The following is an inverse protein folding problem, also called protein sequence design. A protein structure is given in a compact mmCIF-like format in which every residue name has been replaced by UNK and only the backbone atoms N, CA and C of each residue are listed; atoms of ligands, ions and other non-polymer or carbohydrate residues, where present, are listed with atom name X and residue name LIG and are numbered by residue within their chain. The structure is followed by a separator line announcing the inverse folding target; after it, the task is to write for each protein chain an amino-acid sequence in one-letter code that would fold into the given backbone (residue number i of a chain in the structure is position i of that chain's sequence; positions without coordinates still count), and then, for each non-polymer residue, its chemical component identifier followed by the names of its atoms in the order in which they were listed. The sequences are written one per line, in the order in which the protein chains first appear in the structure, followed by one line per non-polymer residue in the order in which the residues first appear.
data_IF_775843304392
#
_entry.id   IF_775843304392
#
_cell.length_a   1.000
_cell.length_b   1.000
_cell.length_c   1.000
_cell.angle_alpha   90.00
_cell.angle_beta   90.00
_cell.angle_gamma   90.00
#
_symmetry.space_group_name_H-M   'P 1'
#
loop_
_entity.id
_entity.type
_entity.pdbx_description
1 polymer ?
#
# COMPACT_ATOMS: atom_id res chain seq x y z
N UNK A 1 4.22 -10.58 9.22
CA UNK A 1 5.15 -9.21 8.88
C UNK A 1 3.57 -7.95 8.62
N UNK A 2 3.97 -7.19 10.06
CA UNK A 2 2.79 -6.66 10.69
C UNK A 2 2.33 -7.25 12.56
N UNK A 3 1.29 -6.18 12.73
CA UNK A 3 1.36 -6.23 14.04
C UNK A 3 -0.07 -7.50 14.94
N UNK A 4 -0.44 -8.57 14.09
CA UNK A 4 -1.49 -9.38 14.33
C UNK A 4 -1.06 -10.82 13.75
N UNK A 5 -1.61 -11.69 14.72
CA UNK A 5 -1.88 -13.01 14.11
C UNK A 5 -1.95 -13.40 13.01
N UNK A 6 -3.08 -12.50 12.04
CA UNK A 6 -3.42 -13.00 10.91
C UNK A 6 -2.91 -12.26 9.64
N UNK A 7 -1.35 -11.59 10.36
CA UNK A 7 -0.44 -10.98 9.38
C UNK A 7 0.15 -11.82 8.74
N UNK A 8 0.83 -11.57 7.61
CA UNK A 8 1.65 -12.24 6.83
C UNK A 8 2.40 -13.27 7.17
N UNK A 9 2.54 -14.08 7.11
CA UNK A 9 3.42 -15.41 7.56
C UNK A 9 5.18 -14.91 6.95
N UNK A 10 6.16 -14.68 7.87
CA UNK A 10 7.12 -14.10 6.96
C UNK A 10 8.57 -15.69 7.30
N UNK A 11 7.98 -16.86 8.52
CA UNK A 11 8.83 -17.99 8.38
C UNK A 11 8.36 -18.93 9.79
N UNK A 12 8.02 -20.07 9.53
CA UNK A 12 8.25 -20.74 11.20
C UNK A 12 9.72 -21.63 11.42
N UNK A 13 10.00 -21.40 12.08
CA UNK A 13 11.49 -22.39 12.50
C UNK A 13 11.39 -22.96 13.78
N UNK A 14 11.77 -24.09 13.48
CA UNK A 14 12.45 -25.27 14.06
C UNK A 14 14.01 -25.62 14.51
N UNK A 15 13.78 -26.35 15.86
CA UNK A 15 15.36 -27.34 15.84
C UNK A 15 16.79 -26.26 16.16
N UNK A 16 17.91 -26.20 16.17
CA UNK A 16 19.38 -25.75 16.77
C UNK A 16 19.55 -25.09 15.81
N UNK A 17 19.24 -25.03 14.43
CA UNK A 17 19.64 -23.82 13.25
C UNK A 17 19.51 -22.61 13.60
N UNK A 18 20.13 -21.67 13.51
CA UNK A 18 19.94 -20.16 13.44
C UNK A 18 18.95 -19.76 12.22
N UNK A 19 17.82 -19.20 12.61
CA UNK A 19 17.09 -18.58 11.58
C UNK A 19 18.13 -17.67 10.44
N UNK A 20 17.67 -17.60 9.26
CA UNK A 20 18.50 -16.00 8.74
C UNK A 20 17.89 -15.08 9.40
N UNK A 21 18.47 -13.31 9.16
CA UNK A 21 18.55 -12.39 8.92
C UNK A 21 16.39 -12.46 8.51
N UNK A 22 15.80 -11.78 9.44
CA UNK A 22 14.37 -11.57 9.29
C UNK A 22 14.29 -9.67 9.05
N UNK A 23 14.20 -9.34 7.45
CA UNK A 23 13.72 -8.02 7.70
C UNK A 23 11.71 -7.57 7.74
N UNK A 24 11.47 -7.15 8.40
CA UNK A 24 10.08 -6.81 8.26
C UNK A 24 9.71 -5.60 7.33
N UNK A 25 8.50 -5.50 6.17
CA UNK A 25 8.13 -4.73 5.35
C UNK A 25 7.03 -4.08 5.85
N UNK A 26 7.36 -3.98 7.40
CA UNK A 26 6.15 -2.99 8.52
C UNK A 26 7.03 -2.53 9.70
N UNK A 27 6.31 -0.95 10.13
CA UNK A 27 6.85 -1.02 11.56
C UNK A 27 6.65 -1.67 12.62
N UNK A 28 5.58 -2.98 12.29
CA UNK A 28 5.06 -3.78 12.96
C UNK A 28 5.62 -5.00 12.64
N UNK A 29 5.84 -5.87 14.08
CA UNK A 29 6.15 -7.39 14.21
C UNK A 29 5.76 -8.25 14.68
N UNK A 30 4.62 -9.22 14.46
CA UNK A 30 4.13 -10.42 14.98
C UNK A 30 5.03 -11.27 15.20
N UNK A 31 5.06 -11.71 16.68
CA UNK A 31 6.25 -13.42 17.09
C UNK A 31 5.27 -14.41 18.19
N UNK A 32 4.92 -14.83 17.44
CA UNK A 32 4.90 -16.24 18.47
C UNK A 32 5.71 -17.32 18.33
N UNK A 33 5.81 -17.76 19.82
CA UNK A 33 6.33 -19.02 20.24
C UNK A 33 5.68 -20.00 21.57
N UNK A 34 5.76 -21.02 20.52
CA UNK A 34 4.69 -21.81 20.63
C UNK A 34 5.20 -23.31 21.59
N UNK A 35 4.76 -24.17 22.37
CA UNK A 35 5.31 -25.40 22.40
C UNK A 35 4.33 -26.03 22.70
N UNK A 36 4.84 -27.50 23.32
CA UNK A 36 4.01 -28.48 23.06
C UNK A 36 4.12 -29.04 25.03
N UNK A 37 3.64 -30.21 25.35
CA UNK A 37 3.73 -30.73 26.45
C UNK A 37 4.57 -31.95 26.35
N UNK A 38 5.34 -31.84 25.76
CA UNK A 38 6.87 -32.74 25.76
C UNK A 38 8.23 -31.79 25.99
N UNK A 39 9.53 -32.27 25.83
CA UNK A 39 10.52 -32.02 26.19
C UNK A 39 11.04 -30.90 25.91
N UNK A 40 11.93 -29.74 26.80
CA UNK A 40 12.83 -28.59 26.49
C UNK A 40 13.88 -28.67 26.35
N UNK A 41 14.18 -27.24 25.88
CA UNK A 41 15.51 -26.66 25.34
C UNK A 41 15.52 -25.17 25.50
N UNK A 42 16.77 -24.95 25.30
CA UNK A 42 17.16 -23.32 26.41
C UNK A 42 16.13 -22.50 25.06
N UNK A 43 15.32 -22.12 24.38
CA UNK A 43 14.98 -21.44 23.98
C UNK A 43 15.54 -20.53 22.44
N UNK A 44 14.94 -19.14 22.62
CA UNK A 44 15.84 -18.18 21.64
C UNK A 44 16.15 -16.86 22.65
N UNK A 45 17.13 -16.36 21.97
CA UNK A 45 16.88 -14.91 22.47
C UNK A 45 17.70 -13.92 20.67
N UNK A 46 16.68 -12.99 21.12
CA UNK A 46 16.80 -12.25 19.31
C UNK A 46 17.25 -10.71 19.67
N UNK A 47 18.28 -9.88 19.47
CA UNK A 47 17.94 -8.63 19.26
C UNK A 47 17.40 -8.01 17.49
N UNK A 48 17.03 -6.97 18.33
CA UNK A 48 15.88 -6.06 16.88
C UNK A 48 16.59 -4.67 16.54
N UNK A 49 16.82 -4.30 15.47
CA UNK A 49 16.95 -2.67 15.02
C UNK A 49 16.21 -2.50 14.20
N UNK A 50 15.24 -1.18 14.68
CA UNK A 50 14.49 -0.36 13.55
C UNK A 50 15.75 0.13 12.44
N UNK A 51 15.40 -0.82 11.30
CA UNK A 51 16.32 -0.56 10.36
C UNK A 51 15.60 0.43 8.95
N UNK A 52 16.14 1.05 8.39
CA UNK A 52 15.37 1.78 7.08
C UNK A 52 15.71 1.16 5.75
N UNK A 53 15.69 -0.53 5.83
CA UNK A 53 15.87 -1.41 4.76
C UNK A 53 14.93 -2.25 4.50
N UNK A 54 13.35 -2.03 5.41
CA UNK A 54 12.27 -2.56 5.38
C UNK A 54 11.83 -1.82 4.31
N UNK A 55 10.38 -1.91 3.90
CA UNK A 55 9.65 -1.12 2.54
C UNK A 55 8.26 -0.96 3.50
N UNK A 56 7.35 0.08 2.85
CA UNK A 56 6.50 0.79 3.35
C UNK A 56 6.14 1.72 4.51
N UNK A 57 5.17 2.15 5.00
CA UNK A 57 5.28 3.66 5.88
C UNK A 57 4.24 4.54 5.60
N UNK A 58 3.75 5.17 6.09
CA UNK A 58 2.93 6.65 6.08
C UNK A 58 4.13 7.39 4.95
N UNK A 59 3.56 7.71 4.15
CA UNK A 59 5.02 9.26 3.20
C UNK A 59 3.45 10.54 3.50
N UNK A 60 3.88 11.64 4.81
CA UNK A 60 3.31 12.49 4.75
C UNK A 60 3.85 14.11 3.70
N UNK A 61 4.58 13.82 3.35
CA UNK A 61 4.82 15.06 2.80
C UNK A 61 4.41 15.40 1.31
N UNK A 62 4.07 16.06 1.38
CA UNK A 62 3.19 16.76 0.05
C UNK A 62 3.92 16.40 -1.46
N UNK A 63 5.21 16.37 -1.56
CA UNK A 63 6.09 15.87 -2.34
C UNK A 63 7.19 14.73 -1.86
N UNK A 64 7.57 14.02 -2.35
CA UNK A 64 8.78 12.90 -2.04
C UNK A 64 9.06 12.18 -3.06
N UNK A 65 10.28 11.06 -2.63
CA UNK A 65 10.74 10.12 -3.48
C UNK A 65 10.90 8.99 -2.55
N UNK A 66 10.21 7.96 -3.00
CA UNK A 66 10.74 6.35 -2.28
C UNK A 66 11.05 5.31 -3.20
N UNK A 67 11.28 4.45 -2.88
CA UNK A 67 11.99 3.32 -3.84
C UNK A 67 11.49 1.70 -2.85
N UNK A 68 11.56 0.79 -3.91
CA UNK A 68 11.80 -0.69 -3.38
C UNK A 68 12.47 -0.39 -2.92
N UNK A 69 12.80 -1.92 -1.61
CA UNK A 69 13.45 -2.14 -0.19
C UNK A 69 14.77 -2.85 -1.76
N UNK A 70 16.43 -2.33 -0.93
CA UNK A 70 16.94 -2.79 -1.79
C UNK A 70 17.94 -1.73 -3.22
N UNK A 71 16.80 -1.01 -3.71
CA UNK A 71 17.08 -0.64 -4.99
C UNK A 71 18.31 0.69 -4.32
N UNK A 72 19.62 0.73 -5.13
CA UNK A 72 19.13 -0.31 -6.70
C UNK A 72 19.57 -1.63 -7.21
N UNK A 73 19.87 -2.05 -6.11
CA UNK A 73 20.00 -4.04 -6.09
C UNK A 73 18.52 -4.51 -6.37
N UNK A 74 18.23 -5.61 -6.46
CA UNK A 74 17.55 -6.16 -6.48
C UNK A 74 16.43 -6.32 -5.38
N UNK A 75 14.71 -6.04 -5.83
CA UNK A 75 14.19 -5.98 -4.45
C UNK A 75 14.13 -7.69 -3.71
N UNK A 76 13.95 -7.80 -2.55
CA UNK A 76 13.65 -9.12 -1.65
C UNK A 76 13.04 -10.15 -2.33
N UNK A 77 12.37 -11.41 -2.50
CA UNK A 77 11.89 -12.05 -2.79
C UNK A 77 10.66 -12.49 -1.85
N UNK A 78 8.86 -12.63 -2.11
CA UNK A 78 7.98 -12.85 -1.41
C UNK A 78 8.04 -11.69 0.01
N UNK A 79 7.95 -10.03 -0.54
CA UNK A 79 7.87 -8.98 0.28
C UNK A 79 6.53 -8.41 -0.15
N UNK A 80 5.55 -7.82 0.82
CA UNK A 80 4.78 -7.44 0.47
C UNK A 80 4.57 -5.93 0.93
N UNK A 81 5.19 -4.94 0.07
CA UNK A 81 5.06 -3.46 0.77
C UNK A 81 3.95 -2.69 0.55
N UNK A 82 3.69 -1.60 1.46
CA UNK A 82 2.39 -0.68 1.92
C UNK A 82 3.14 0.49 1.75
N UNK A 83 2.95 1.54 1.21
CA UNK A 83 3.40 2.94 1.30
C UNK A 83 1.60 3.55 1.48
N UNK A 84 1.31 4.56 2.58
CA UNK A 84 0.19 4.90 2.80
C UNK A 84 0.61 6.32 2.37
N UNK A 85 0.06 7.22 1.61
CA UNK A 85 0.33 8.49 0.69
C UNK A 85 -0.71 9.51 1.91
N UNK A 86 -0.13 10.57 2.17
CA UNK A 86 -0.99 11.20 3.01
C UNK A 86 -0.35 12.58 3.35
N UNK A 87 -0.93 13.58 2.16
CA UNK A 87 -0.40 15.00 2.26
C UNK A 87 -1.21 15.91 3.39
N UNK A 88 -0.62 16.68 3.87
CA UNK A 88 -1.72 17.68 4.69
C UNK A 88 -2.70 18.61 3.96
N UNK A 89 -2.29 18.30 2.67
CA UNK A 89 -2.58 19.59 1.63
C UNK A 89 -3.30 18.79 0.20
N UNK A 90 -4.75 18.48 0.49
CA UNK A 90 -5.09 16.83 -0.60
C UNK A 90 -5.07 17.82 -2.53
N UNK A 91 -4.01 17.96 -3.00
CA UNK A 91 -3.82 17.52 -4.18
C UNK A 91 -4.01 16.10 -4.66
N UNK A 92 -4.69 15.58 -5.43
CA UNK A 92 -4.00 14.06 -5.86
C UNK A 92 -2.82 13.77 -6.13
N UNK A 93 -2.20 12.96 -5.41
CA UNK A 93 -0.85 12.03 -5.75
C UNK A 93 -0.66 12.00 -7.20
N UNK A 94 0.13 12.59 -7.60
CA UNK A 94 1.18 12.13 -9.27
C UNK A 94 2.37 11.13 -8.83
N UNK A 95 1.90 10.17 -9.17
CA UNK A 95 3.09 8.74 -9.00
C UNK A 95 3.63 9.25 -10.45
N UNK A 96 4.91 9.01 -10.11
CA UNK A 96 6.40 9.17 -11.39
C UNK A 96 7.29 8.19 -11.18
N UNK A 97 7.13 7.37 -12.43
CA UNK A 97 8.36 6.18 -11.77
C UNK A 97 9.42 6.31 -12.94
N UNK A 98 10.83 7.34 -12.73
CA UNK A 98 11.80 7.08 -12.78
C UNK A 98 12.78 6.06 -13.50
N UNK A 99 12.37 4.64 -12.46
CA UNK A 99 13.05 3.13 -12.95
C UNK A 99 11.85 2.46 -12.48
N UNK A 100 11.64 1.62 -12.85
CA UNK A 100 9.97 0.38 -13.05
C UNK A 100 10.68 -0.88 -13.89
N UNK A 101 11.39 -1.85 -12.84
CA UNK A 101 11.51 -3.31 -13.00
C UNK A 101 11.23 -4.08 -12.21
N UNK A 102 10.41 -5.02 -12.63
CA UNK A 102 9.74 -6.35 -12.11
C UNK A 102 9.56 -7.78 -12.98
N UNK A 103 9.43 -8.99 -11.93
CA UNK A 103 9.37 -9.63 -12.87
C UNK A 103 8.02 -9.73 -13.85
N UNK A 104 8.29 -10.02 -15.12
CA UNK A 104 7.53 -9.91 -16.31
C UNK A 104 6.39 -10.99 -16.49
N UNK A 105 5.00 -11.38 -15.97
CA UNK A 105 4.32 -12.33 -16.19
C UNK A 105 2.80 -11.75 -17.17
N UNK A 106 2.44 -12.27 -18.04
CA UNK A 106 1.26 -11.64 -19.09
C UNK A 106 -0.03 -11.18 -18.52
N UNK A 107 0.17 -11.43 -16.87
CA UNK A 107 -1.52 -10.61 -16.10
C UNK A 107 -0.97 -10.83 -14.96
N UNK A 108 0.59 -9.76 -14.92
CA UNK A 108 0.87 -9.38 -13.53
C UNK A 108 0.31 -10.14 -12.22
N UNK A 109 0.66 -11.62 -12.36
CA UNK A 109 0.55 -12.42 -11.23
C UNK A 109 1.50 -12.82 -10.34
N UNK A 110 2.76 -12.53 -10.91
CA UNK A 110 3.53 -13.18 -9.97
C UNK A 110 4.22 -11.79 -9.39
N UNK A 111 5.20 -10.40 -9.42
CA UNK A 111 5.13 -9.42 -8.68
C UNK A 111 4.82 -8.38 -9.67
N UNK A 112 3.99 -7.45 -8.81
CA UNK A 112 3.50 -6.19 -9.08
C UNK A 112 3.58 -5.03 -8.32
N UNK A 113 3.18 -3.82 -8.55
CA UNK A 113 2.40 -3.05 -7.81
C UNK A 113 1.17 -2.34 -8.45
N UNK A 114 0.51 -2.21 -7.02
CA UNK A 114 -1.02 -1.83 -7.44
C UNK A 114 -0.76 0.03 -6.57
N UNK A 115 -2.11 0.69 -7.39
CA UNK A 115 -2.35 1.71 -6.74
C UNK A 115 -3.84 1.41 -6.37
N UNK A 116 -4.05 2.24 -5.20
CA UNK A 116 -5.46 1.95 -4.45
C UNK A 116 -5.53 3.14 -4.11
N UNK A 117 -7.35 3.81 -4.48
CA UNK A 117 -7.67 4.59 -3.63
C UNK A 117 -9.43 4.73 -2.89
N UNK A 118 -8.79 4.06 -2.03
CA UNK A 118 -9.79 3.78 -0.62
C UNK A 118 -9.22 4.71 0.08
N UNK A 119 -10.36 5.42 0.98
CA UNK A 119 -10.53 6.34 2.09
C UNK A 119 -9.48 7.41 2.05
N UNK A 120 -9.83 7.62 1.01
CA UNK A 120 -8.66 9.78 0.37
C UNK A 120 -9.56 10.81 0.88
N UNK A 121 -9.29 11.18 1.34
CA UNK A 121 -9.78 12.42 2.18
C UNK A 121 -9.03 13.63 1.81
N UNK A 122 -9.41 14.78 1.45
CA UNK A 122 -8.71 15.83 0.77
C UNK A 122 -9.42 16.99 1.63
N UNK A 123 -8.35 17.75 2.14
CA UNK A 123 -9.01 18.89 3.04
C UNK A 123 -8.61 19.91 3.10
N UNK A 124 -9.14 21.53 3.01
CA UNK A 124 -8.50 22.63 2.90
C UNK A 124 -8.24 23.08 1.59
N UNK A 125 -8.42 22.65 0.73
CA UNK A 125 -8.21 23.15 -0.98
C UNK A 125 -9.40 23.75 -1.61
N UNK A 126 -8.83 25.03 -2.00
CA UNK A 126 -9.53 25.85 -2.80
C UNK A 126 -10.05 25.35 -4.22
N UNK A 127 -9.25 24.03 -4.54
CA UNK A 127 -9.26 23.88 -6.14
C UNK A 127 -8.76 22.52 -6.11
N UNK A 128 -9.26 21.31 -6.67
CA UNK A 128 -8.69 20.54 -7.05
C UNK A 128 -9.22 19.59 -8.17
N UNK A 129 -8.69 18.58 -9.45
CA UNK A 129 -9.75 17.62 -9.94
C UNK A 129 -9.26 16.29 -9.32
N UNK A 130 -10.84 15.77 -9.80
CA UNK A 130 -10.22 14.28 -9.57
C UNK A 130 -10.63 13.53 -10.76
N UNK A 131 -9.72 12.05 -10.74
CA UNK A 131 -9.80 11.99 -11.97
C UNK A 131 -9.49 9.69 -11.46
N UNK A 132 -10.14 9.12 -12.34
CA UNK A 132 -10.08 7.72 -12.04
C UNK A 132 -8.39 7.17 -11.71
N UNK A 133 -8.20 6.48 -11.28
CA UNK A 133 -6.81 5.89 -11.35
C UNK A 133 -6.65 5.11 -12.97
N UNK A 134 -5.69 5.17 -13.54
CA UNK A 134 -5.04 5.24 -15.09
C UNK A 134 -5.61 6.61 -15.70
N UNK A 135 -6.50 7.58 -15.75
CA UNK A 135 -6.93 8.62 -16.54
C UNK A 135 -5.24 9.20 -16.92
N UNK A 136 -5.84 9.77 -18.61
CA UNK A 136 -6.76 9.15 -19.49
C UNK A 136 -6.87 8.09 -20.29
N UNK A 137 -6.07 7.01 -19.01
CA UNK A 137 -6.62 5.55 -19.75
C UNK A 137 -7.54 4.89 -19.27
N UNK A 138 -8.36 3.64 -19.72
CA UNK A 138 -9.87 3.06 -19.28
C UNK A 138 -8.76 3.09 -17.75
N UNK A 139 -10.12 2.91 -16.86
CA UNK A 139 -9.89 2.55 -15.39
C UNK A 139 -10.24 1.29 -15.67
N UNK A 140 -9.10 0.44 -14.23
CA UNK A 140 -9.12 -0.97 -13.94
C UNK A 140 -10.83 -1.37 -13.46
N UNK A 141 -11.29 -2.54 -13.73
CA UNK A 141 -12.28 -3.48 -13.19
C UNK A 141 -12.09 -3.48 -11.85
N UNK A 142 -12.93 -3.99 -11.12
CA UNK A 142 -13.14 -3.69 -9.84
C UNK A 142 -12.49 -2.91 -8.72
N UNK A 143 -12.56 -1.78 -9.21
CA UNK A 143 -12.27 -1.03 -8.22
C UNK A 143 -13.07 -0.17 -7.49
N UNK A 144 -12.56 0.03 -6.08
CA UNK A 144 -13.46 0.49 -4.97
C UNK A 144 -12.99 1.90 -4.41
N UNK A 145 -13.08 2.83 -5.15
CA UNK A 145 -12.33 4.09 -4.80
C UNK A 145 -13.35 4.60 -4.18
N UNK A 146 -13.20 5.84 -2.88
CA UNK A 146 -14.10 6.48 -2.40
C UNK A 146 -13.33 7.90 -2.04
N UNK A 147 -13.49 9.18 -1.96
CA UNK A 147 -13.27 10.31 -1.90
C UNK A 147 -13.83 11.41 -1.07
N UNK A 148 -13.35 11.58 0.08
CA UNK A 148 -14.11 12.48 0.99
C UNK A 148 -13.34 14.33 0.46
N UNK A 149 -14.39 15.31 -0.07
CA UNK A 149 -13.73 16.22 0.22
C UNK A 149 -14.07 17.37 0.63
N UNK A 150 -13.50 17.61 1.78
CA UNK A 150 -13.90 18.43 2.84
C UNK A 150 -13.28 20.11 2.84
N UNK A 151 -14.89 21.13 2.22
CA UNK A 151 -14.15 22.35 2.58
C UNK A 151 -13.64 22.81 4.34
N UNK A 152 -13.47 24.32 4.59
CA UNK A 152 -13.24 24.80 5.62
C UNK A 152 -14.92 24.98 6.48
N UNK A 153 -15.30 25.29 7.41
CA UNK A 153 -16.01 25.55 8.26
C UNK A 153 -16.74 26.20 7.33
N UNK A 154 -18.26 26.49 7.69
CA UNK A 154 -19.00 27.40 6.74
C UNK A 154 -18.92 27.31 4.99
N UNK A 155 -17.79 26.64 4.74
CA UNK A 155 -18.17 26.94 3.08
C UNK A 155 -18.84 25.32 2.58
N UNK A 156 -19.53 25.60 1.01
CA UNK A 156 -19.49 24.84 0.86
C UNK A 156 -18.86 24.25 -0.38
N UNK A 157 -18.99 22.74 -1.43
CA UNK A 157 -17.89 22.45 -2.16
C UNK A 157 -19.10 22.08 -3.61
N UNK A 158 -18.98 22.66 -4.97
CA UNK A 158 -19.24 22.85 -6.13
C UNK A 158 -17.98 22.00 -6.81
N UNK A 159 -18.82 21.00 -7.58
CA UNK A 159 -17.91 20.02 -8.39
C UNK A 159 -18.15 20.24 -9.62
N UNK A 160 -17.85 20.08 -10.96
CA UNK A 160 -18.59 20.35 -12.10
C UNK A 160 -17.62 18.80 -13.25
N UNK A 161 -18.45 18.16 -13.63
CA UNK A 161 -17.66 17.44 -14.46
C UNK A 161 -16.66 17.71 -15.87
N UNK A 162 -15.42 17.77 -15.86
CA UNK A 162 -14.81 18.18 -17.43
C UNK A 162 -14.74 16.96 -18.33
N UNK A 163 -14.95 15.24 -17.74
CA UNK A 163 -15.13 14.20 -18.79
C UNK A 163 -15.84 12.99 -18.05
N UNK A 164 -16.52 12.31 -18.48
CA UNK A 164 -17.58 11.41 -17.82
C UNK A 164 -17.64 10.00 -19.25
N UNK A 165 -16.86 9.35 -19.04
CA UNK A 165 -16.84 7.80 -19.41
C UNK A 165 -17.16 6.70 -18.67
N UNK A 166 -18.03 6.07 -18.19
CA UNK A 166 -18.40 4.64 -17.78
C UNK A 166 -19.55 3.44 -17.96
N UNK A 167 -19.52 2.65 -17.43
CA UNK A 167 -20.52 1.13 -18.40
C UNK A 167 -22.24 2.04 -18.43
N UNK A 168 -22.47 2.28 -19.61
CA UNK A 168 -23.66 2.38 -19.30
C UNK A 168 -24.72 1.28 -19.70
N UNK A 169 -25.87 1.36 -18.52
CA UNK A 169 -26.49 0.46 -17.86
C UNK A 169 -28.08 0.93 -17.53
N UNK A 170 -29.02 0.54 -17.28
CA UNK A 170 -30.27 1.11 -17.36
C UNK A 170 -30.51 1.49 -15.96
N UNK A 171 -29.77 1.18 -14.80
CA UNK A 171 -29.96 1.48 -13.80
C UNK A 171 -28.32 1.77 -13.25
N UNK A 172 -27.13 2.25 -13.72
CA UNK A 172 -26.20 2.34 -13.46
C UNK A 172 -25.81 1.29 -12.56
N UNK A 173 -25.88 -0.32 -12.67
CA UNK A 173 -25.72 -1.26 -11.78
C UNK A 173 -24.75 -2.42 -12.38
N UNK A 174 -23.77 -1.68 -13.02
CA UNK A 174 -22.44 -2.28 -13.19
C UNK A 174 -21.66 -1.57 -12.93
N UNK A 175 -21.35 -0.24 -13.74
CA UNK A 175 -19.86 0.86 -13.28
C UNK A 175 -21.11 2.39 -13.28
N UNK A 176 -20.80 2.73 -11.88
CA UNK A 176 -21.08 3.88 -11.27
C UNK A 176 -20.51 4.99 -10.35
N UNK A 177 -20.56 6.34 -10.70
CA UNK A 177 -19.87 7.37 -9.77
C UNK A 177 -21.32 7.77 -8.98
N UNK A 178 -21.19 7.70 -7.93
CA UNK A 178 -22.17 8.15 -6.70
C UNK A 178 -21.59 9.69 -5.49
#
# INVERSE_FOLDING_TARGET
DGGYETSPLLGSYCGSVLPPLIISHSNKLWIKFQTDSSITDLGFSASWVGSSTGCGGNLTTSTGLFTSPNYPMPYYHSSECYWLLEASHGSPFLLEFQDFHLEHHPNCTLDYLAVSCDNVVIVNKTYGILESINHPNPYDLNQRCNWTIQATTGNTVNYTFLEFDVEEHVNCSLDYLE
#
